data_IF_362736086246
#
_entry.id   IF_362736086246
#
_cell.length_a   1.000
_cell.length_b   1.000
_cell.length_c   1.000
_cell.angle_alpha   90.00
_cell.angle_beta   90.00
_cell.angle_gamma   90.00
#
_symmetry.space_group_name_H-M   'P 1'
#
loop_
_entity.id
_entity.type
_entity.pdbx_description
1 polymer ?
#
# COMPACT_ATOMS: atom_id res chain seq x y z
N UNK A 1 16.44 24.81 50.17
CA UNK A 1 14.73 24.14 49.49
C UNK A 1 13.85 23.77 50.37
N UNK A 2 12.77 23.94 50.39
CA UNK A 2 12.02 23.34 51.54
C UNK A 2 11.37 22.05 50.50
N UNK A 3 10.84 21.11 51.51
CA UNK A 3 11.04 19.79 51.38
C UNK A 3 9.12 19.08 50.15
N UNK A 4 8.29 20.43 50.37
CA UNK A 4 7.68 20.94 49.73
C UNK A 4 8.00 21.00 48.27
N UNK A 5 8.66 21.87 47.82
CA UNK A 5 9.18 22.13 46.45
C UNK A 5 10.17 21.38 45.70
N UNK A 6 11.00 20.33 46.65
CA UNK A 6 11.19 19.25 46.21
C UNK A 6 10.32 17.87 45.39
N UNK A 7 9.29 17.76 46.87
CA UNK A 7 8.56 16.59 46.21
C UNK A 7 7.23 17.59 45.09
N UNK A 8 6.96 18.54 44.72
CA UNK A 8 6.66 19.27 43.73
C UNK A 8 7.56 19.18 42.20
N UNK A 9 8.27 19.46 42.02
CA UNK A 9 9.69 19.03 41.05
C UNK A 9 9.73 17.78 41.13
N UNK A 10 9.97 16.81 41.74
CA UNK A 10 9.69 15.24 41.22
C UNK A 10 8.34 15.28 40.69
N UNK A 11 7.19 15.72 41.14
CA UNK A 11 5.85 14.67 40.62
C UNK A 11 5.39 15.16 39.56
N UNK A 12 5.62 16.69 39.37
CA UNK A 12 5.70 17.28 37.92
C UNK A 12 6.94 16.51 36.89
N UNK A 13 8.06 15.97 37.12
CA UNK A 13 8.80 15.22 36.16
C UNK A 13 8.31 13.91 35.91
N UNK A 14 7.81 13.59 37.03
CA UNK A 14 6.85 12.27 37.10
C UNK A 14 5.92 12.20 35.66
N UNK A 15 5.28 13.42 35.86
CA UNK A 15 3.40 13.81 35.45
C UNK A 15 4.03 13.74 33.62
N UNK A 16 5.26 14.35 33.64
CA UNK A 16 5.81 14.85 31.95
C UNK A 16 6.43 13.44 31.76
N UNK A 17 6.85 12.97 32.06
CA UNK A 17 7.59 11.32 31.41
C UNK A 17 6.50 10.70 31.52
N UNK A 18 5.37 10.50 32.05
CA UNK A 18 4.28 9.42 32.08
C UNK A 18 3.52 10.12 30.61
N UNK A 19 3.36 11.39 30.42
CA UNK A 19 2.18 11.80 29.51
C UNK A 19 3.28 11.64 28.40
N UNK A 20 4.31 11.79 27.71
CA UNK A 20 5.63 11.36 26.74
C UNK A 20 5.37 9.84 26.15
N UNK A 21 5.42 8.87 27.43
CA UNK A 21 5.21 7.58 27.34
C UNK A 21 3.93 7.18 26.71
N UNK A 22 2.84 7.78 27.30
CA UNK A 22 1.52 7.71 26.46
C UNK A 22 1.23 8.13 25.37
N UNK A 23 1.90 9.60 25.10
CA UNK A 23 1.44 9.44 23.60
C UNK A 23 3.27 9.69 22.40
N UNK A 24 3.76 8.68 22.92
CA UNK A 24 4.78 7.66 22.16
C UNK A 24 4.00 6.23 21.83
N UNK A 25 3.11 5.57 23.08
CA UNK A 25 2.52 4.71 23.17
C UNK A 25 1.70 4.68 21.48
N UNK A 26 0.86 5.79 21.92
CA UNK A 26 -0.43 6.11 20.78
C UNK A 26 -0.07 6.23 19.33
N UNK A 27 1.18 6.92 19.54
CA UNK A 27 2.21 6.91 17.98
C UNK A 27 1.79 5.92 17.30
N UNK A 28 3.30 4.69 18.01
CA UNK A 28 2.94 3.73 17.81
C UNK A 28 2.05 2.69 17.27
N UNK A 29 0.57 2.60 18.36
CA UNK A 29 -0.50 1.98 18.34
C UNK A 29 -0.72 2.49 16.88
N UNK A 30 -1.13 3.64 16.81
CA UNK A 30 -1.63 4.28 15.04
C UNK A 30 -0.81 4.01 14.14
N UNK A 31 0.49 3.53 13.79
CA UNK A 31 1.74 3.77 12.69
C UNK A 31 1.04 2.00 12.49
N UNK A 32 1.30 1.14 13.48
CA UNK A 32 0.63 -0.28 13.36
C UNK A 32 -0.93 -0.57 12.87
N UNK A 33 -1.66 -0.01 13.13
CA UNK A 33 -2.75 0.29 13.09
C UNK A 33 -3.13 0.71 11.41
N UNK A 34 -2.52 1.90 10.97
CA UNK A 34 -2.25 1.95 9.40
C UNK A 34 -1.28 1.13 8.32
N UNK A 35 -0.34 0.31 9.27
CA UNK A 35 0.34 -0.67 8.20
C UNK A 35 -0.29 -2.11 8.26
N UNK A 36 -1.34 -2.42 9.14
CA UNK A 36 -2.14 -3.40 8.83
C UNK A 36 -3.01 -2.97 7.80
N UNK A 37 -4.15 -1.88 7.90
CA UNK A 37 -5.14 -1.54 7.06
C UNK A 37 -4.43 -1.24 5.37
N UNK A 38 -3.38 -1.01 5.49
CA UNK A 38 -2.25 -0.70 4.44
C UNK A 38 -2.42 -2.38 3.76
N UNK A 39 -1.92 -3.21 4.37
CA UNK A 39 -1.62 -4.55 4.22
C UNK A 39 -2.85 -5.17 3.43
N UNK A 40 -3.80 -5.08 4.49
CA UNK A 40 -5.52 -5.44 4.22
C UNK A 40 -5.82 -5.10 2.74
N UNK A 41 -5.58 -3.82 2.97
CA UNK A 41 -6.23 -3.07 1.16
C UNK A 41 -5.48 -3.53 -0.02
N UNK A 42 -3.96 -3.98 0.07
CA UNK A 42 -3.35 -4.38 -0.58
C UNK A 42 -3.47 -6.31 -1.01
N UNK A 43 -4.21 -6.82 0.06
CA UNK A 43 -4.73 -7.99 -0.33
C UNK A 43 -6.18 -7.99 -1.36
N UNK A 44 -7.34 -6.87 -0.54
CA UNK A 44 -8.19 -6.49 -1.71
C UNK A 44 -8.26 -6.28 -2.90
N UNK A 45 -6.83 -5.56 -3.37
CA UNK A 45 -7.03 -5.65 -4.89
C UNK A 45 -6.20 -6.79 -5.64
N UNK A 46 -5.75 -7.87 -4.66
CA UNK A 46 -5.48 -9.10 -5.09
C UNK A 46 -6.78 -9.99 -5.43
N UNK A 47 -8.29 -9.75 -4.90
CA UNK A 47 -9.25 -10.38 -4.79
C UNK A 47 -10.10 -9.25 -6.07
N UNK A 48 -9.92 -8.09 -5.99
CA UNK A 48 -10.36 -7.55 -7.33
C UNK A 48 -9.74 -7.83 -8.59
N UNK A 49 -8.69 -8.08 -8.84
CA UNK A 49 -7.89 -8.95 -9.74
C UNK A 49 -8.39 -9.95 -10.24
N UNK A 50 -8.50 -11.01 -8.78
CA UNK A 50 -9.32 -12.51 -9.48
C UNK A 50 -10.54 -12.03 -10.29
N UNK A 51 -11.20 -10.89 -9.37
CA UNK A 51 -12.68 -10.93 -10.49
C UNK A 51 -12.96 -10.06 -11.55
N UNK A 52 -11.63 -9.09 -11.61
CA UNK A 52 -11.66 -8.44 -12.84
C UNK A 52 -11.46 -9.22 -13.85
N UNK A 53 -10.44 -10.45 -13.77
CA UNK A 53 -9.72 -11.68 -14.42
C UNK A 53 -10.71 -12.86 -14.95
N UNK A 54 -11.68 -13.18 -14.06
CA UNK A 54 -12.51 -14.40 -13.91
C UNK A 54 -13.55 -13.62 -14.59
N UNK A 55 -14.11 -12.97 -14.20
CA UNK A 55 -15.67 -12.23 -14.99
C UNK A 55 -15.51 -10.87 -16.37
N UNK A 56 -14.47 -11.44 -17.06
CA UNK A 56 -14.02 -10.17 -17.84
C UNK A 56 -14.50 -9.42 -18.22
N UNK A 57 -14.55 -8.45 -16.84
CA UNK A 57 -14.89 -6.93 -16.29
C UNK A 57 -14.70 -6.09 -17.54
N UNK A 58 -13.98 -6.18 -18.12
CA UNK A 58 -13.68 -4.75 -19.37
C UNK A 58 -14.12 -5.25 -20.88
N UNK A 59 -15.31 -6.79 -21.06
CA UNK A 59 -15.57 -7.53 -22.04
C UNK A 59 -14.56 -7.13 -23.37
N UNK A 60 -13.60 -7.70 -22.92
CA UNK A 60 -12.36 -7.78 -24.08
C UNK A 60 -12.56 -9.10 -24.45
N UNK A 61 -13.03 -9.83 -24.00
CA UNK A 61 -13.06 -10.99 -24.37
C UNK A 61 -11.73 -12.10 -24.04
N UNK A 62 -11.04 -11.47 -23.10
CA UNK A 62 -9.40 -11.68 -22.86
C UNK A 62 -9.55 -11.93 -20.68
N UNK A 63 -9.47 -13.24 -20.54
CA UNK A 63 -9.14 -13.42 -18.74
C UNK A 63 -7.69 -12.56 -18.88
N UNK A 64 -7.84 -11.92 -18.22
CA UNK A 64 -6.50 -10.59 -17.95
C UNK A 64 -6.65 -9.80 -16.68
N UNK A 65 -5.78 -9.45 -16.08
CA UNK A 65 -5.36 -8.34 -14.51
C UNK A 65 -5.49 -7.14 -15.64
N UNK A 66 -6.06 -6.03 -14.62
CA UNK A 66 -6.27 -5.01 -14.92
C UNK A 66 -4.85 -4.09 -14.34
N UNK A 67 -3.69 -3.80 -15.19
CA UNK A 67 -2.45 -3.60 -14.86
C UNK A 67 -2.12 -2.57 -14.92
N UNK A 68 -3.20 -1.13 -15.34
CA UNK A 68 -3.31 0.14 -15.79
C UNK A 68 -3.24 1.48 -14.80
N UNK A 69 -3.71 1.55 -13.58
CA UNK A 69 -3.54 2.04 -12.47
C UNK A 69 -4.87 0.61 -11.46
N UNK A 70 -4.91 1.52 -10.39
CA UNK A 70 -5.38 1.00 -8.93
C UNK A 70 -6.93 1.30 -9.19
N UNK A 71 -7.08 2.42 -9.51
CA UNK A 71 -8.23 3.76 -9.35
C UNK A 71 -9.43 2.79 -10.85
N UNK A 72 -8.62 2.08 -11.50
CA UNK A 72 -9.54 1.56 -13.08
C UNK A 72 -10.12 0.43 -12.45
N UNK A 73 -9.74 -0.42 -11.13
CA UNK A 73 -10.73 -1.51 -10.64
C UNK A 73 -11.80 -0.74 -9.77
N UNK A 74 -12.24 0.59 -9.82
CA UNK A 74 -13.22 1.00 -8.86
C UNK A 74 -14.32 1.72 -10.45
N UNK A 75 -14.00 2.23 -11.14
CA UNK A 75 -14.23 2.38 -12.63
C UNK A 75 -14.73 1.76 -13.55
N UNK A 76 -14.04 0.24 -13.90
CA UNK A 76 -14.96 -0.47 -14.54
C UNK A 76 -16.06 -1.22 -13.83
N UNK A 77 -16.19 -1.59 -12.85
CA UNK A 77 -16.58 -2.13 -11.66
C UNK A 77 -16.55 -1.49 -10.39
N UNK A 78 -16.84 -1.22 -9.39
CA UNK A 78 -16.59 -0.72 -8.17
C UNK A 78 -16.29 -2.43 -7.19
N UNK A 79 -15.05 -2.89 -7.77
CA UNK A 79 -14.47 -3.89 -7.68
C UNK A 79 -13.35 -3.77 -5.96
N UNK A 80 -13.35 -2.69 -5.65
CA UNK A 80 -12.52 -1.77 -4.21
C UNK A 80 -13.18 -0.84 -3.90
N UNK A 81 -12.92 -0.43 -2.91
CA UNK A 81 -13.05 0.56 -1.96
C UNK A 81 -12.88 2.12 -2.78
N UNK A 82 -13.89 2.79 -2.61
CA UNK A 82 -13.44 4.41 -3.01
C UNK A 82 -12.21 4.84 -2.18
N UNK A 83 -12.39 4.44 -1.49
CA UNK A 83 -11.47 5.19 -0.65
C UNK A 83 -9.69 4.52 -1.07
N UNK A 84 -9.48 3.81 -1.69
CA UNK A 84 -8.19 2.88 -1.83
C UNK A 84 -8.19 3.47 -3.21
N UNK A 85 -9.10 3.69 -4.54
CA UNK A 85 -9.44 3.94 -5.42
C UNK A 85 -8.89 5.69 -5.47
N UNK A 86 -9.36 6.70 -4.34
CA UNK A 86 -8.73 7.37 -4.25
C UNK A 86 -7.39 7.89 -3.99
N UNK A 87 -6.96 7.02 -2.94
CA UNK A 87 -5.06 6.75 -2.92
C UNK A 87 -4.43 6.39 -3.43
N UNK A 88 -4.75 6.26 -5.09
CA UNK A 88 -3.94 6.00 -6.15
C UNK A 88 -3.44 7.53 -6.38
N UNK A 89 -2.08 7.00 -6.66
CA UNK A 89 -1.31 8.46 -6.83
C UNK A 89 -0.53 8.40 -8.40
N UNK A 90 -0.88 7.74 -9.08
CA UNK A 90 -1.13 7.63 -10.89
C UNK A 90 -2.53 7.06 -11.47
N UNK A 91 -3.67 7.31 -11.26
CA UNK A 91 -4.71 6.97 -11.73
C UNK A 91 -4.83 7.41 -13.28
N UNK A 92 -5.08 6.75 -14.02
CA UNK A 92 -5.07 7.32 -15.69
C UNK A 92 -6.51 7.81 -15.79
N UNK A 93 -7.08 7.73 -14.77
CA UNK A 93 -8.49 8.71 -14.94
C UNK A 93 -9.04 9.17 -13.38
N UNK A 94 -8.40 10.45 -13.17
CA UNK A 94 -8.64 11.10 -11.20
C UNK A 94 -9.72 10.87 -11.03
N UNK A 95 -10.16 10.33 -10.01
CA UNK A 95 -11.23 10.84 -8.99
C UNK A 95 -11.77 12.08 -8.02
N UNK A 96 -10.54 12.48 -7.77
CA UNK A 96 -10.19 13.89 -7.28
C UNK A 96 -9.07 14.46 -7.93
N UNK A 97 -8.99 16.06 -7.61
CA UNK A 97 -7.75 16.51 -8.34
C UNK A 97 -6.71 16.28 -7.59
N UNK A 98 -6.29 15.58 -6.45
CA UNK A 98 -5.24 14.97 -5.71
C UNK A 98 -5.74 13.63 -5.10
N UNK A 99 -4.50 12.27 -5.03
CA UNK A 99 -4.52 12.03 -4.23
C UNK A 99 -4.88 12.20 -2.97
N UNK A 100 -5.94 11.08 -2.19
CA UNK A 100 -6.49 11.41 -0.62
C UNK A 100 -5.55 10.11 -0.45
N UNK A 101 -4.64 9.67 1.01
CA UNK A 101 -4.36 9.05 1.76
C UNK A 101 -5.45 8.04 2.27
N UNK A 102 -5.92 6.80 2.42
CA UNK A 102 -6.27 5.81 2.39
C UNK A 102 -5.52 5.48 4.13
N UNK A 103 -6.24 5.40 5.44
CA UNK A 103 -5.34 5.59 6.68
C UNK A 103 -3.66 5.61 6.66
N UNK A 104 -3.25 7.03 5.87
CA UNK A 104 -2.29 7.32 5.75
C UNK A 104 -1.10 6.85 5.05
N UNK A 105 -2.16 6.01 4.27
CA UNK A 105 -1.13 5.06 3.04
C UNK A 105 -1.68 5.64 2.00
N UNK A 106 -0.85 5.83 0.75
CA UNK A 106 -0.41 6.07 -1.10
C UNK A 106 -0.51 4.41 -1.27
N UNK A 107 -1.29 4.51 -2.60
CA UNK A 107 -0.90 3.03 -3.74
C UNK A 107 -0.84 3.33 -4.69
N UNK A 108 -0.05 2.77 -5.62
CA UNK A 108 0.32 2.61 -6.85
C UNK A 108 0.35 1.27 -7.70
N UNK A 109 -0.11 1.34 -9.32
CA UNK A 109 0.19 0.05 -9.69
C UNK A 109 1.51 -0.05 -9.98
N UNK A 110 2.43 -0.96 -9.63
CA UNK A 110 3.82 -1.36 -10.15
C UNK A 110 3.98 -1.73 -11.84
N UNK A 111 5.36 -1.06 -11.83
CA UNK A 111 5.89 -0.92 -13.49
C UNK A 111 5.89 -2.38 -14.26
N UNK A 112 6.73 -2.67 -13.01
CA UNK A 112 7.67 -4.27 -13.37
C UNK A 112 8.02 -5.26 -12.29
N UNK A 113 7.94 -6.48 -12.52
CA UNK A 113 9.09 -7.53 -11.58
C UNK A 113 10.20 -7.92 -12.34
N UNK A 114 11.52 -7.29 -11.27
CA UNK A 114 12.87 -7.28 -11.89
C UNK A 114 13.24 -8.43 -10.80
N UNK A 115 12.81 -9.78 -10.05
CA UNK A 115 12.88 -10.25 -9.44
C UNK A 115 13.92 -11.36 -9.92
N UNK A 116 13.37 -11.52 -11.13
CA UNK A 116 14.78 -12.51 -11.85
C UNK A 116 15.90 -12.11 -12.13
N UNK A 117 16.35 -10.75 -12.37
CA UNK A 117 17.42 -9.60 -12.92
C UNK A 117 17.18 -9.47 -14.52
N UNK A 118 16.00 -9.51 -14.29
CA UNK A 118 15.30 -8.92 -15.80
C UNK A 118 13.90 -8.46 -15.61
N UNK A 119 13.83 -7.11 -15.68
CA UNK A 119 12.40 -6.75 -15.96
C UNK A 119 11.48 -7.16 -17.03
N UNK A 120 10.23 -7.73 -15.97
CA UNK A 120 9.49 -7.95 -16.54
C UNK A 120 8.07 -6.89 -16.52
N UNK A 121 7.87 -6.18 -17.56
CA UNK A 121 6.36 -5.29 -17.12
C UNK A 121 5.70 -5.91 -16.97
N UNK A 122 5.02 -5.20 -15.95
CA UNK A 122 3.74 -5.59 -15.58
C UNK A 122 2.44 -4.95 -16.69
N UNK A 123 2.52 -4.12 -16.66
CA UNK A 123 1.84 -3.18 -18.57
C UNK A 123 1.96 -3.27 -19.73
N UNK A 124 1.47 -4.83 -20.14
CA UNK A 124 1.40 -4.88 -21.67
C UNK A 124 0.23 -4.64 -22.37
N UNK A 125 0.71 -4.04 -24.01
CA UNK A 125 -0.79 -3.70 -24.07
C UNK A 125 -1.05 -4.97 -25.25
N UNK A 126 -1.73 -5.81 -24.76
CA UNK A 126 -2.26 -6.92 -25.67
C UNK A 126 -3.09 -6.59 -26.37
N UNK A 127 -3.99 -5.45 -26.44
CA UNK A 127 -4.88 -5.28 -27.64
C UNK A 127 -4.81 -3.66 -28.06
N UNK A 128 -4.00 -3.59 -29.13
CA UNK A 128 -3.69 -2.03 -29.75
C UNK A 128 -4.76 -1.23 -30.08
N UNK A 129 -6.14 -2.13 -30.56
CA UNK A 129 -6.55 -1.60 -30.55
C UNK A 129 -8.21 -1.05 -29.77
N UNK A 130 -8.09 -1.36 -28.56
CA UNK A 130 -8.32 -1.12 -27.55
C UNK A 130 -7.85 0.13 -26.56
N UNK A 131 -6.80 0.16 -26.75
CA UNK A 131 -5.44 1.06 -25.57
C UNK A 131 -6.09 0.42 -24.30
N UNK A 132 -6.13 -0.43 -23.98
CA UNK A 132 -6.50 -1.02 -22.62
C UNK A 132 -4.91 -1.85 -22.13
N UNK A 133 -4.97 -1.48 -21.10
CA UNK A 133 -3.29 -1.92 -20.70
C UNK A 133 -3.87 -3.08 -19.52
N UNK A 134 -3.24 -3.84 -19.81
CA UNK A 134 -3.58 -5.54 -18.85
C UNK A 134 -2.17 -6.93 -19.20
N UNK A 135 -2.53 -7.45 -18.50
CA UNK A 135 -1.54 -8.66 -18.25
C UNK A 135 -2.17 -9.89 -17.96
N UNK A 136 -2.25 -10.94 -18.69
CA UNK A 136 -2.57 -12.38 -18.62
C UNK A 136 -2.26 -13.32 -17.51
N UNK A 137 -1.08 -12.83 -16.74
CA UNK A 137 -0.14 -13.53 -15.92
C UNK A 137 0.31 -13.18 -15.07
N UNK A 138 0.59 -11.97 -14.75
CA UNK A 138 0.66 -10.78 -13.30
C UNK A 138 0.45 -9.81 -13.13
N UNK A 139 0.55 -8.84 -11.75
CA UNK A 139 0.27 -7.58 -11.61
C UNK A 139 0.99 -7.47 -10.91
N UNK A 140 1.26 -6.13 -9.90
CA UNK A 140 2.15 -5.78 -8.91
C UNK A 140 1.65 -4.84 -8.05
N UNK A 141 1.04 -4.32 -6.68
CA UNK A 141 0.81 -3.58 -6.13
C UNK A 141 1.85 -2.29 -5.00
N UNK A 142 1.63 -1.46 -5.09
CA UNK A 142 2.85 -0.99 -3.78
C UNK A 142 2.27 -0.13 -3.02
N UNK A 143 2.36 -0.67 -1.95
CA UNK A 143 0.95 1.19 -0.37
C UNK A 143 2.65 1.41 0.42
N UNK A 144 2.45 3.04 0.18
CA UNK A 144 3.87 3.55 0.81
C UNK A 144 3.17 4.42 1.57
N UNK A 145 3.61 4.76 2.83
CA UNK A 145 3.45 5.95 3.98
C UNK A 145 3.17 7.63 3.22
N UNK A 146 2.31 8.16 3.34
CA UNK A 146 2.19 9.47 3.05
C UNK A 146 3.09 10.02 3.74
N UNK A 147 3.07 9.99 4.71
CA UNK A 147 4.54 10.52 5.86
C UNK A 147 5.36 9.45 6.60
N UNK A 148 6.63 9.48 6.30
CA UNK A 148 7.18 8.45 6.46
C UNK A 148 7.56 8.80 8.06
N UNK A 149 7.28 7.85 9.17
CA UNK A 149 7.93 7.96 10.29
C UNK A 149 6.29 8.25 11.20
N UNK A 150 5.60 9.06 10.62
CA UNK A 150 4.31 9.48 11.26
C UNK A 150 3.26 8.90 10.85
N UNK A 151 2.97 8.52 9.81
CA UNK A 151 1.70 7.49 9.17
C UNK A 151 1.75 6.19 9.18
N UNK A 152 3.14 5.98 8.40
CA UNK A 152 3.62 4.11 8.57
C UNK A 152 5.51 4.82 8.41
N UNK A 153 5.73 3.25 8.82
CA UNK A 153 7.18 3.18 8.09
C UNK A 153 7.97 2.47 7.14
N UNK A 154 6.69 1.49 6.99
CA UNK A 154 7.06 0.18 5.83
C UNK A 154 6.49 0.51 4.55
N UNK A 155 7.17 0.31 3.55
CA UNK A 155 6.41 0.20 2.32
C UNK A 155 6.40 -1.16 2.12
N UNK A 156 4.99 -1.73 1.19
CA UNK A 156 4.32 -2.99 0.78
C UNK A 156 4.33 -3.14 -0.29
N UNK A 157 4.40 -3.91 -0.97
CA UNK A 157 4.19 -4.58 -2.39
C UNK A 157 3.45 -5.96 -2.02
N UNK A 158 2.30 -6.38 -3.09
CA UNK A 158 1.85 -7.46 -3.44
C UNK A 158 1.71 -8.17 -4.70
N UNK A 159 2.13 -9.41 -5.26
CA UNK A 159 1.81 -9.65 -6.76
C UNK A 159 0.77 -10.37 -6.55
N UNK A 160 0.59 -11.07 -8.17
CA UNK A 160 -0.53 -11.99 -8.51
C UNK A 160 -0.59 -13.25 -7.47
N UNK A 161 0.79 -13.76 -6.79
CA UNK A 161 0.58 -15.04 -5.98
C UNK A 161 -0.27 -15.21 -4.42
N UNK A 162 -0.45 -13.36 -4.38
CA UNK A 162 -0.75 -12.80 -3.13
C UNK A 162 0.30 -12.80 -2.01
N UNK A 163 1.83 -13.07 -2.79
CA UNK A 163 2.69 -12.41 -2.04
C UNK A 163 3.20 -11.39 -0.99
N UNK A 164 3.20 -10.90 -0.21
CA UNK A 164 3.22 -9.53 0.51
C UNK A 164 5.07 -9.66 0.60
N UNK A 165 5.20 -8.06 0.40
CA UNK A 165 6.76 -8.22 0.87
C UNK A 165 6.81 -6.86 2.06
N UNK A 166 7.19 -6.43 2.59
CA UNK A 166 7.68 -5.88 3.74
C UNK A 166 8.94 -4.75 3.57
N UNK A 167 8.95 -3.60 3.20
CA UNK A 167 10.39 -2.72 2.89
C UNK A 167 10.34 -1.30 3.64
N UNK A 168 11.71 -1.11 4.34
CA UNK A 168 11.88 0.23 4.72
C UNK A 168 12.34 0.97 3.66
N UNK A 169 11.85 2.01 3.08
CA UNK A 169 12.39 2.76 2.34
C UNK A 169 12.50 4.21 2.07
N UNK A 170 12.34 4.51 3.42
CA UNK A 170 12.23 5.57 4.24
C UNK A 170 10.98 6.66 3.31
N UNK A 171 9.95 5.50 2.90
CA UNK A 171 8.89 6.45 2.64
C UNK A 171 8.39 6.59 1.25
N UNK A 172 9.48 5.81 0.25
CA UNK A 172 9.68 6.38 -1.31
C UNK A 172 8.55 4.99 -1.90
N UNK A 173 7.92 5.11 -2.40
CA UNK A 173 7.22 4.20 -3.46
C UNK A 173 8.35 3.03 -4.05
N UNK A 174 7.52 1.50 -4.38
CA UNK A 174 8.62 0.96 -4.85
C UNK A 174 7.70 0.61 -6.18
N UNK A 175 8.23 1.26 -7.68
CA UNK A 175 7.55 0.73 -9.04
C UNK A 175 8.00 -0.32 -9.87
N UNK A 176 9.19 -0.52 -9.20
CA UNK A 176 10.13 -2.28 -9.23
C UNK A 176 10.37 -3.01 -8.64
N UNK A 177 9.99 -4.27 -8.44
CA UNK A 177 9.88 -5.18 -7.66
C UNK A 177 11.69 -5.75 -7.34
N UNK A 178 12.29 -5.23 -6.60
CA UNK A 178 13.61 -5.45 -6.47
C UNK A 178 13.76 -7.36 -6.85
N UNK A 179 14.99 -7.18 -7.11
CA UNK A 179 15.86 -8.89 -7.11
C UNK A 179 16.22 -9.70 -5.54
N UNK A 180 16.48 -8.49 -4.90
CA UNK A 180 16.66 -9.13 -3.52
C UNK A 180 15.79 -9.05 -2.27
N UNK A 181 14.78 -8.93 -2.72
CA UNK A 181 13.57 -9.31 -1.68
C UNK A 181 13.83 -10.55 -1.26
N UNK A 182 14.61 -10.70 -0.11
CA UNK A 182 14.74 -12.21 0.06
C UNK A 182 14.03 -12.23 1.83
N UNK A 183 13.00 -13.21 1.85
CA UNK A 183 12.48 -14.05 2.91
C UNK A 183 12.51 -13.06 4.31
N UNK A 184 13.02 -12.16 5.13
CA UNK A 184 12.70 -11.60 6.04
C UNK A 184 11.78 -10.60 5.76
N UNK A 185 11.33 -10.35 4.62
CA UNK A 185 10.17 -9.10 4.34
C UNK A 185 8.66 -9.86 4.22
N UNK A 186 8.88 -11.32 4.23
CA UNK A 186 7.41 -11.94 4.10
C UNK A 186 7.18 -11.58 5.99
N UNK A 187 5.54 -11.01 5.45
CA UNK A 187 4.17 -10.99 6.28
C UNK A 187 3.33 -12.07 5.96
N UNK A 188 3.41 -13.54 6.78
CA UNK A 188 2.56 -14.48 6.65
C UNK A 188 1.47 -14.42 7.24
N UNK A 189 0.10 -14.22 7.27
CA UNK A 189 -0.43 -14.21 7.64
C UNK A 189 -1.06 -14.90 8.99
N UNK A 190 -0.27 -14.33 10.31
CA UNK A 190 -0.29 -14.96 11.48
C UNK A 190 -0.22 -13.63 12.69
N UNK A 191 -1.75 -13.78 13.19
CA UNK A 191 -2.39 -12.84 14.29
C UNK A 191 -2.69 -11.29 13.81
#
# INVERSE_FOLDING_TARGET
MRLSTLLLCVATVVIAAATLGIVYYLKVVKVRGNEREASLALRSLVDAEASFCSNDIDHNDVADYWTGDIAGLYYHHPLIEKSIALADVRPLKPLAPAPTPRMGYYFVAMESDDSSGKAVPYKVDTDEKNGKVHNCWRFGFCAYPAEYGVTGRFTFLINEAGMMFKLDTGGEPVLKRPVDVHGDSYFGATD
#
